data_IF_407537163850
#
_entry.id   IF_407537163850
#
_cell.length_a   1.000
_cell.length_b   1.000
_cell.length_c   1.000
_cell.angle_alpha   90.00
_cell.angle_beta   90.00
_cell.angle_gamma   90.00
#
_symmetry.space_group_name_H-M   'P 1'
#
loop_
_entity.id
_entity.type
_entity.pdbx_description
1 polymer ?
#
# COMPACT_ATOMS: atom_id res chain seq x y z
N UNK A 1 -4.13 -19.18 -13.45
CA UNK A 1 -3.25 -17.61 -13.50
C UNK A 1 -3.91 -16.88 -13.21
N UNK A 2 -3.65 -15.81 -12.77
CA UNK A 2 -4.39 -14.82 -11.97
C UNK A 2 -3.83 -13.74 -13.26
N UNK A 3 -5.30 -13.10 -13.70
CA UNK A 3 -5.59 -11.93 -14.46
C UNK A 3 -5.29 -10.57 -13.98
N UNK A 4 -4.05 -9.58 -14.17
CA UNK A 4 -3.74 -8.69 -13.64
C UNK A 4 -4.43 -7.67 -14.56
N UNK A 5 -4.67 -6.41 -14.03
CA UNK A 5 -5.04 -5.05 -15.07
C UNK A 5 -4.03 -5.24 -16.03
N UNK A 6 -4.21 -4.87 -17.36
CA UNK A 6 -3.76 -4.41 -18.57
C UNK A 6 -3.03 -3.22 -18.18
N UNK A 7 -3.44 -2.09 -17.14
CA UNK A 7 -3.05 -1.10 -17.14
C UNK A 7 -3.49 -0.33 -15.72
N UNK A 8 -2.30 0.35 -15.51
CA UNK A 8 -2.67 0.93 -14.09
C UNK A 8 -2.14 2.44 -14.22
N UNK A 9 -3.24 3.34 -13.80
CA UNK A 9 -2.65 4.99 -13.67
C UNK A 9 -2.36 4.65 -12.35
N UNK A 10 -1.27 6.09 -12.16
CA UNK A 10 -0.17 6.47 -11.57
C UNK A 10 0.07 7.74 -11.52
N UNK A 11 -0.56 8.56 -10.73
CA UNK A 11 -0.09 10.35 -10.65
C UNK A 11 -0.53 10.58 -12.32
N UNK A 12 -1.66 10.40 -13.07
CA UNK A 12 -2.06 10.87 -13.92
C UNK A 12 -1.37 10.39 -15.14
N UNK A 13 0.34 9.20 -15.02
CA UNK A 13 0.74 8.61 -15.92
C UNK A 13 -0.40 7.07 -16.20
N UNK A 14 -0.25 6.63 -17.46
CA UNK A 14 -1.06 5.47 -17.39
C UNK A 14 0.07 4.51 -17.98
N UNK A 15 0.61 3.23 -16.94
CA UNK A 15 1.23 2.29 -17.25
C UNK A 15 1.27 1.10 -17.70
N UNK A 16 1.28 0.64 -18.98
CA UNK A 16 0.73 -0.78 -19.59
C UNK A 16 1.63 -2.02 -18.56
N UNK A 17 0.79 -2.43 -18.15
CA UNK A 17 0.90 -4.52 -17.41
C UNK A 17 1.28 -5.44 -18.23
N UNK A 18 2.53 -5.89 -17.95
CA UNK A 18 2.46 -6.93 -19.00
C UNK A 18 2.94 -8.10 -17.95
N UNK A 19 2.59 -9.03 -18.26
CA UNK A 19 2.41 -10.55 -17.37
C UNK A 19 3.30 -11.24 -19.12
N UNK A 20 4.15 -11.79 -18.46
CA UNK A 20 5.61 -12.89 -19.07
C UNK A 20 6.25 -13.91 -18.19
N UNK A 21 7.51 -14.38 -19.06
CA UNK A 21 7.98 -15.29 -18.24
C UNK A 21 9.21 -14.09 -17.38
N UNK A 22 10.45 -14.72 -17.00
CA UNK A 22 11.44 -13.54 -16.28
C UNK A 22 11.67 -12.93 -17.56
N UNK A 23 12.68 -11.60 -16.55
CA UNK A 23 12.86 -10.79 -17.73
C UNK A 23 14.80 -11.45 -17.81
N UNK A 24 15.04 -11.02 -19.09
CA UNK A 24 16.11 -11.70 -19.48
C UNK A 24 17.06 -11.43 -18.15
N UNK A 25 17.36 -10.43 -17.36
CA UNK A 25 18.18 -10.45 -16.16
C UNK A 25 17.82 -11.19 -15.05
N UNK A 26 16.78 -12.05 -15.43
CA UNK A 26 16.45 -13.16 -14.28
C UNK A 26 15.06 -12.33 -12.81
N UNK A 27 15.34 -10.78 -13.54
CA UNK A 27 14.14 -10.30 -12.20
C UNK A 27 12.90 -10.85 -12.53
N UNK A 28 12.31 -10.85 -11.73
CA UNK A 28 10.68 -11.17 -11.49
C UNK A 28 9.79 -9.99 -11.46
N UNK A 29 10.28 -8.65 -11.63
CA UNK A 29 9.48 -7.18 -11.60
C UNK A 29 10.51 -5.97 -12.50
N UNK A 30 9.96 -5.22 -13.46
CA UNK A 30 10.68 -4.98 -14.06
C UNK A 30 9.52 -3.51 -14.04
N UNK A 31 10.21 -2.14 -13.57
CA UNK A 31 9.50 -0.88 -14.13
C UNK A 31 10.33 0.19 -14.83
N UNK A 32 9.78 0.46 -15.85
CA UNK A 32 10.30 1.42 -16.39
C UNK A 32 9.54 2.86 -16.76
N UNK A 33 10.25 3.95 -15.98
CA UNK A 33 9.37 5.06 -15.78
C UNK A 33 9.03 6.23 -17.64
N UNK A 34 10.36 6.03 -18.17
CA UNK A 34 9.84 6.34 -19.69
C UNK A 34 9.19 5.73 -20.41
N UNK A 35 9.08 4.43 -20.47
CA UNK A 35 8.26 3.91 -21.25
C UNK A 35 6.89 4.09 -21.14
N UNK A 36 6.73 4.04 -19.36
CA UNK A 36 5.38 3.60 -18.97
C UNK A 36 5.47 2.30 -18.81
N UNK A 37 6.18 1.41 -18.54
CA UNK A 37 6.03 0.02 -18.68
C UNK A 37 6.40 -0.27 -17.30
N UNK A 38 5.18 -1.97 -16.70
CA UNK A 38 4.87 -2.62 -15.62
C UNK A 38 5.27 -3.89 -16.36
N UNK A 39 6.30 -4.83 -15.77
CA UNK A 39 6.56 -5.99 -15.77
C UNK A 39 6.85 -6.73 -15.12
N UNK A 40 5.46 -7.60 -14.79
CA UNK A 40 5.72 -9.27 -13.81
C UNK A 40 5.99 -10.25 -14.04
N UNK A 41 6.76 -11.18 -13.78
CA UNK A 41 7.14 -12.68 -14.43
C UNK A 41 5.33 -13.50 -13.91
N UNK A 42 5.42 -14.36 -14.38
CA UNK A 42 4.49 -15.83 -14.05
C UNK A 42 5.34 -16.94 -13.88
N UNK A 43 6.34 -17.09 -13.98
CA UNK A 43 7.86 -18.02 -14.13
C UNK A 43 9.26 -17.39 -12.58
N UNK A 44 9.92 -18.34 -12.45
CA UNK A 44 11.20 -17.58 -11.72
C UNK A 44 11.82 -19.01 -11.71
N UNK A 45 12.84 -19.08 -12.21
CA UNK A 45 13.71 -20.64 -12.55
C UNK A 45 12.66 -21.97 -12.53
N UNK A 46 12.08 -21.36 -14.24
CA UNK A 46 11.72 -22.15 -14.72
C UNK A 46 9.92 -22.75 -14.25
N UNK A 47 9.90 -23.06 -12.89
CA UNK A 47 8.62 -22.87 -12.27
C UNK A 47 7.88 -21.66 -12.37
N UNK A 48 6.14 -22.19 -12.06
CA UNK A 48 5.47 -21.22 -12.29
C UNK A 48 4.84 -20.78 -10.82
N UNK A 49 4.83 -18.92 -11.00
CA UNK A 49 5.07 -18.52 -9.47
C UNK A 49 3.41 -18.85 -9.28
N UNK A 50 3.00 -18.51 -7.47
CA UNK A 50 2.07 -18.37 -6.72
C UNK A 50 1.47 -16.98 -7.32
N UNK A 51 0.04 -17.17 -7.48
CA UNK A 51 -0.42 -16.09 -7.81
C UNK A 51 -0.19 -14.75 -6.94
N UNK A 52 -0.32 -15.16 -5.33
CA UNK A 52 -0.26 -14.05 -4.59
C UNK A 52 1.54 -13.34 -4.70
N UNK A 53 2.60 -14.27 -5.00
CA UNK A 53 3.77 -13.56 -4.89
C UNK A 53 3.51 -12.72 -6.50
N UNK A 54 2.92 -13.21 -7.44
CA UNK A 54 2.87 -12.27 -8.36
C UNK A 54 2.21 -10.52 -8.30
N UNK A 55 1.55 -10.79 -7.04
CA UNK A 55 0.83 -9.65 -7.01
C UNK A 55 1.51 -8.87 -5.81
N UNK A 56 2.40 -9.73 -5.10
CA UNK A 56 3.23 -8.87 -4.44
C UNK A 56 4.02 -7.70 -5.13
N UNK A 57 4.91 -8.83 -6.17
CA UNK A 57 5.74 -8.45 -7.24
C UNK A 57 5.31 -7.26 -7.94
N UNK A 58 3.90 -7.58 -8.62
CA UNK A 58 3.10 -6.37 -8.82
C UNK A 58 2.93 -4.99 -8.21
N UNK A 59 2.79 -5.18 -6.84
CA UNK A 59 2.35 -4.09 -5.73
C UNK A 59 4.44 -3.51 -5.26
N UNK A 60 5.26 -3.95 -5.76
CA UNK A 60 6.54 -3.60 -5.19
C UNK A 60 6.97 -3.22 -7.05
N UNK A 61 6.32 -2.96 -7.87
CA UNK A 61 6.34 -2.38 -9.08
C UNK A 61 6.01 -1.54 -8.97
N UNK A 62 4.65 -1.12 -8.35
CA UNK A 62 3.92 -0.23 -8.41
C UNK A 62 4.10 0.80 -7.30
N UNK A 63 5.31 0.47 -6.58
CA UNK A 63 5.61 1.54 -5.30
C UNK A 63 6.54 2.15 -6.24
N UNK A 64 7.72 1.58 -6.77
CA UNK A 64 8.34 1.98 -7.82
C UNK A 64 7.82 3.24 -9.30
N UNK A 65 6.90 2.64 -9.55
CA UNK A 65 5.85 4.00 -10.41
C UNK A 65 5.31 5.38 -9.62
N UNK A 66 4.89 4.86 -8.11
CA UNK A 66 4.69 5.94 -7.74
C UNK A 66 5.98 6.95 -6.64
N UNK A 67 6.91 6.01 -6.46
CA UNK A 67 8.06 6.76 -6.23
C UNK A 67 8.97 7.44 -7.63
N UNK A 68 8.94 7.03 -8.62
CA UNK A 68 9.05 8.32 -9.63
C UNK A 68 8.36 9.53 -10.14
N UNK A 69 6.84 9.32 -9.77
CA UNK A 69 6.29 10.10 -9.67
C UNK A 69 6.02 11.36 -8.93
N UNK A 70 6.13 10.98 -7.52
CA UNK A 70 6.45 11.98 -6.45
C UNK A 70 7.66 11.65 -5.45
N UNK A 71 8.44 11.14 -5.45
CA UNK A 71 9.36 11.52 -5.17
C UNK A 71 10.62 11.04 -5.81
N UNK A 72 10.84 11.58 -6.82
CA UNK A 72 12.05 11.61 -8.00
C UNK A 72 12.80 10.61 -7.88
N UNK A 73 12.22 9.38 -7.95
CA UNK A 73 12.46 8.02 -7.77
C UNK A 73 13.42 7.87 -6.17
N UNK A 74 13.54 8.26 -5.55
CA UNK A 74 14.22 8.97 -4.09
C UNK A 74 14.06 7.42 -3.24
N UNK A 75 12.95 6.33 -3.52
CA UNK A 75 13.28 4.84 -2.95
C UNK A 75 14.23 4.11 -3.22
N UNK A 76 15.32 3.52 -2.41
CA UNK A 76 15.73 2.62 -2.80
C UNK A 76 15.25 0.71 -2.46
N UNK A 77 15.25 0.08 -3.59
CA UNK A 77 15.21 -0.95 -3.57
C UNK A 77 15.13 -1.74 -2.54
N UNK A 78 15.84 -1.50 -1.47
CA UNK A 78 15.84 -2.20 -0.03
C UNK A 78 14.15 -1.45 0.73
N UNK A 79 14.09 -0.20 0.50
CA UNK A 79 13.06 0.20 0.85
C UNK A 79 11.58 -0.30 0.18
N UNK A 80 11.72 -0.03 -0.44
CA UNK A 80 10.64 -0.64 -2.05
C UNK A 80 10.12 -1.73 -1.39
N UNK A 81 11.31 -2.82 -1.45
CA UNK A 81 11.29 -3.95 -0.93
C UNK A 81 10.63 -4.36 0.29
N UNK A 82 10.87 -3.97 1.34
CA UNK A 82 10.04 -3.38 2.54
C UNK A 82 8.58 -2.94 2.62
N UNK A 83 8.27 -2.13 1.74
CA UNK A 83 7.26 -1.23 1.74
C UNK A 83 5.98 -2.17 1.00
N UNK A 84 6.86 -3.11 0.01
CA UNK A 84 5.35 -3.61 -0.66
C UNK A 84 5.53 -4.76 -0.30
N UNK A 85 6.53 -5.46 0.65
CA UNK A 85 6.14 -6.84 1.92
C UNK A 85 4.97 -6.48 2.68
N UNK A 86 5.58 -5.38 3.76
CA UNK A 86 4.78 -4.92 4.01
C UNK A 86 3.42 -4.30 4.32
N UNK A 87 3.30 -3.48 3.19
CA UNK A 87 1.71 -3.29 2.84
C UNK A 87 0.64 -4.48 1.81
N UNK A 88 1.72 -5.32 1.43
CA UNK A 88 0.91 -7.15 1.15
C UNK A 88 0.59 -7.51 2.23
N UNK A 89 1.55 -7.96 3.12
CA UNK A 89 0.98 -8.62 4.30
C UNK A 89 -0.48 -7.60 5.00
N UNK A 90 -0.17 -6.21 5.60
CA UNK A 90 -1.07 -5.56 5.59
C UNK A 90 -2.74 -5.58 5.04
N UNK A 91 -2.73 -5.38 3.69
CA UNK A 91 -3.67 -5.80 2.85
C UNK A 91 -4.17 -7.54 2.92
N UNK A 92 -3.79 -8.17 2.93
CA UNK A 92 -4.25 -9.44 3.00
C UNK A 92 -4.63 -9.72 4.54
N UNK A 93 -3.63 -9.78 5.59
CA UNK A 93 -3.96 -10.15 6.83
C UNK A 93 -5.31 -9.41 7.58
N UNK A 94 -5.56 -8.38 7.40
CA UNK A 94 -6.41 -7.82 8.06
C UNK A 94 -7.52 -7.45 6.78
N UNK A 95 -7.82 -8.27 5.66
CA UNK A 95 -8.73 -8.61 4.81
C UNK A 95 -9.32 -6.78 4.11
N UNK A 96 -7.79 -5.87 4.18
CA UNK A 96 -8.23 -4.65 4.12
C UNK A 96 -8.73 -3.98 2.68
N UNK A 97 -10.20 -3.91 2.68
CA UNK A 97 -10.65 -2.88 1.33
C UNK A 97 -10.62 -1.88 1.54
N UNK A 98 -9.57 -0.63 0.60
CA UNK A 98 -9.48 0.55 0.72
C UNK A 98 -10.71 1.36 0.18
N UNK A 99 -11.30 0.83 -0.69
CA UNK A 99 -12.21 1.27 -1.36
C UNK A 99 -14.01 1.32 -0.65
N UNK A 100 -13.82 0.18 0.79
CA UNK A 100 -14.97 0.12 1.59
C UNK A 100 -15.28 1.92 2.16
N UNK A 101 -16.33 2.50 2.38
CA UNK A 101 -16.57 3.51 2.81
C UNK A 101 -16.02 3.37 4.77
N UNK A 102 -16.38 2.28 5.54
CA UNK A 102 -16.30 1.72 6.38
C UNK A 102 -14.38 1.26 6.64
N UNK A 103 -14.09 1.98 8.04
CA UNK A 103 -12.92 1.35 8.89
C UNK A 103 -12.83 -0.17 9.29
N UNK A 104 -12.55 -0.47 8.74
CA UNK A 104 -11.90 -2.22 9.71
C UNK A 104 -12.00 -1.61 11.23
N UNK A 105 -12.26 -2.62 11.94
CA UNK A 105 -12.60 -2.14 13.86
C UNK A 105 -11.28 -2.08 14.23
N UNK A 106 -10.00 -3.14 13.16
CA UNK A 106 -8.87 -3.53 14.14
C UNK A 106 -8.08 -4.16 13.01
N UNK A 107 -6.53 -4.08 13.13
CA UNK A 107 -5.47 -3.65 12.32
C UNK A 107 -4.58 -5.28 13.12
N UNK A 108 -4.20 -6.33 12.28
CA UNK A 108 -2.86 -6.81 13.18
C UNK A 108 -1.67 -6.65 12.35
N UNK A 109 -0.27 -6.48 12.93
CA UNK A 109 0.58 -5.64 12.02
C UNK A 109 1.65 -6.02 13.13
N UNK A 110 2.41 -6.51 12.78
CA UNK A 110 3.90 -6.99 13.30
C UNK A 110 3.71 -7.67 14.93
N UNK A 111 2.71 -8.45 14.64
CA UNK A 111 2.54 -9.18 16.14
C UNK A 111 1.31 -8.81 16.96
N UNK A 112 0.98 -6.99 16.96
CA UNK A 112 0.01 -6.56 17.76
C UNK A 112 -1.43 -6.68 17.13
N UNK A 113 -2.41 -6.36 17.53
CA UNK A 113 -4.00 -6.21 17.21
C UNK A 113 -4.02 -4.94 18.00
N UNK A 114 -4.29 -3.76 16.77
CA UNK A 114 -4.94 -2.23 16.74
C UNK A 114 -6.31 -2.07 16.92
N UNK A 115 -6.71 -1.93 17.58
CA UNK A 115 -7.76 -1.57 17.88
C UNK A 115 -7.68 0.05 17.26
N UNK A 116 -8.97 -0.02 16.26
CA UNK A 116 -9.21 1.69 15.36
C UNK A 116 -10.11 2.15 15.92
N UNK A 117 -10.13 3.99 16.52
CA UNK A 117 -11.12 4.18 17.27
C UNK A 117 -11.53 5.25 16.76
N UNK A 118 -13.09 5.47 16.34
CA UNK A 118 -13.48 6.80 15.87
C UNK A 118 -14.82 6.71 16.18
N UNK A 119 -15.48 7.88 16.57
CA UNK A 119 -14.63 9.07 16.94
C UNK A 119 -13.45 8.91 18.46
N UNK A 120 -12.61 9.58 17.79
CA UNK A 120 -11.12 9.45 18.78
C UNK A 120 -11.84 10.16 20.44
N UNK A 121 -10.84 9.66 21.43
CA UNK A 121 -11.42 10.30 22.63
C UNK A 121 -11.07 11.70 22.59
N UNK A 122 -12.44 12.64 23.68
CA UNK A 122 -11.95 14.16 23.79
C UNK A 122 -10.89 14.65 23.88
N UNK A 123 -9.83 13.59 25.05
CA UNK A 123 -8.56 13.98 25.00
C UNK A 123 -7.33 13.68 23.93
N UNK A 124 -7.63 13.47 22.87
CA UNK A 124 -7.00 13.31 21.51
C UNK A 124 -7.03 14.49 20.76
N UNK A 125 -8.86 14.80 20.88
CA UNK A 125 -9.62 15.89 20.20
C UNK A 125 -8.36 17.12 19.72
N UNK A 126 -7.56 17.09 18.60
CA UNK A 126 -7.19 18.43 18.07
C UNK A 126 -8.14 18.87 17.35
N UNK A 127 -8.11 20.19 17.27
CA UNK A 127 -9.32 21.15 16.85
C UNK A 127 -10.78 20.82 16.46
N UNK A 128 -11.94 21.22 16.35
CA UNK A 128 -13.06 20.55 16.32
C UNK A 128 -13.42 20.36 14.56
N UNK A 129 -11.94 21.00 13.77
CA UNK A 129 -12.51 21.03 12.20
C UNK A 129 -11.14 20.17 11.66
N UNK A 130 -10.47 19.21 12.93
CA UNK A 130 -9.58 18.61 11.79
C UNK A 130 -9.58 17.62 11.73
N UNK A 131 -8.90 17.23 10.59
CA UNK A 131 -8.92 15.55 10.39
C UNK A 131 -7.56 15.14 10.10
N UNK A 132 -7.40 13.84 11.48
CA UNK A 132 -6.36 12.93 11.57
C UNK A 132 -5.93 11.83 11.47
N UNK A 133 -5.71 11.00 11.50
CA UNK A 133 -5.00 9.59 12.04
C UNK A 133 -3.61 9.60 12.64
N UNK A 134 -3.76 9.07 13.51
CA UNK A 134 -2.51 8.66 14.45
C UNK A 134 -2.37 7.27 15.09
N UNK A 135 -1.26 6.85 15.79
CA UNK A 135 -1.30 5.63 16.56
C UNK A 135 -1.11 6.06 18.05
N UNK A 136 -1.10 5.14 19.02
CA UNK A 136 -0.87 4.64 20.06
C UNK A 136 -0.52 3.57 20.28
N UNK A 137 0.78 3.09 20.11
CA UNK A 137 1.36 2.16 19.81
C UNK A 137 1.04 1.29 21.85
N UNK A 138 1.42 2.22 22.69
CA UNK A 138 1.49 1.61 23.87
C UNK A 138 0.04 1.25 24.02
N UNK A 139 -1.18 1.58 23.75
CA UNK A 139 -2.30 1.37 23.95
C UNK A 139 -2.42 0.18 22.73
N UNK A 140 -1.86 0.08 21.43
CA UNK A 140 -2.51 -0.58 20.34
C UNK A 140 -3.45 -0.41 20.07
N UNK A 141 -3.30 1.23 19.55
CA UNK A 141 -4.55 2.08 19.28
C UNK A 141 -4.14 2.47 18.12
N UNK A 142 -5.81 2.71 16.73
CA UNK A 142 -5.41 3.92 15.97
C UNK A 142 -7.02 4.72 15.82
N UNK A 143 -6.36 6.04 16.33
CA UNK A 143 -7.12 6.96 16.61
C UNK A 143 -7.80 7.44 14.91
N UNK A 144 -8.90 8.17 14.42
CA UNK A 144 -9.05 8.16 13.38
C UNK A 144 -10.25 9.43 13.72
N UNK A 145 -10.35 10.80 13.26
CA UNK A 145 -10.92 11.79 13.69
C UNK A 145 -11.33 12.39 11.95
N UNK A 146 -13.02 11.96 11.60
CA UNK A 146 -13.24 12.84 10.52
C UNK A 146 -15.12 12.99 10.72
N UNK A 147 -15.24 14.21 10.08
CA UNK A 147 -16.69 14.59 10.07
C UNK A 147 -17.69 13.96 8.63
N UNK A 148 -18.63 13.46 9.24
CA UNK A 148 -20.20 12.94 9.28
C UNK A 148 -20.10 13.25 7.47
N UNK A 149 -19.68 14.61 7.40
CA UNK A 149 -19.84 15.65 6.26
C UNK A 149 -18.71 15.69 4.77
N UNK A 150 -17.83 14.55 5.02
CA UNK A 150 -16.94 14.42 4.76
C UNK A 150 -16.27 13.58 3.76
N UNK A 151 -15.82 13.78 2.41
CA UNK A 151 -15.81 12.39 1.69
C UNK A 151 -14.85 11.21 2.07
N UNK A 152 -15.07 9.58 2.19
CA UNK A 152 -14.69 8.55 2.90
C UNK A 152 -13.61 8.44 1.95
N UNK A 153 -13.20 8.97 0.92
CA UNK A 153 -12.04 8.78 0.47
C UNK A 153 -11.01 9.75 0.91
N UNK A 154 -10.74 11.19 1.89
CA UNK A 154 -10.03 11.21 2.61
C UNK A 154 -9.57 10.76 3.32
N UNK A 155 -10.28 10.15 4.27
CA UNK A 155 -9.91 9.74 6.01
C UNK A 155 -9.25 8.32 5.54
N UNK A 156 -9.51 7.40 4.26
CA UNK A 156 -8.71 6.46 3.66
C UNK A 156 -7.38 6.67 3.43
N UNK A 157 -7.02 7.41 3.03
CA UNK A 157 -5.75 8.20 2.43
C UNK A 157 -4.86 8.78 3.95
N UNK A 158 -5.64 9.27 5.11
CA UNK A 158 -5.16 9.66 6.27
C UNK A 158 -4.73 7.92 6.78
N UNK A 159 -5.96 7.55 6.32
CA UNK A 159 -5.14 6.32 7.25
C UNK A 159 -4.28 5.39 6.62
N UNK A 160 -4.43 5.60 5.73
CA UNK A 160 -2.99 4.53 4.38
C UNK A 160 -1.79 5.25 5.18
N UNK A 161 -1.50 6.58 5.65
CA UNK A 161 -0.64 7.61 5.68
C UNK A 161 0.00 7.03 7.40
N UNK A 162 -1.09 6.48 8.34
CA UNK A 162 -0.97 6.09 9.48
C UNK A 162 -0.40 4.64 9.86
N UNK A 163 -1.09 4.02 8.66
CA UNK A 163 -0.10 2.65 8.17
C UNK A 163 1.14 2.11 7.54
N UNK A 164 1.25 3.33 6.77
CA UNK A 164 2.90 3.25 6.12
C UNK A 164 3.38 3.87 7.65
N UNK A 165 3.08 4.86 8.29
CA UNK A 165 3.81 5.09 9.50
C UNK A 165 4.43 3.98 10.82
N UNK A 166 2.93 2.95 10.81
CA UNK A 166 3.51 1.63 11.71
C UNK A 166 4.58 1.05 10.79
N UNK A 167 4.74 0.63 9.57
CA UNK A 167 5.23 -0.05 9.06
C UNK A 167 6.94 0.48 8.49
N UNK A 168 7.08 1.95 8.70
CA UNK A 168 8.47 2.58 8.53
C UNK A 168 9.06 2.16 10.19
N UNK A 169 8.13 2.64 11.21
CA UNK A 169 8.26 2.19 12.41
C UNK A 169 8.69 0.57 12.90
N UNK A 170 8.14 0.03 12.82
CA UNK A 170 8.24 -1.48 13.31
C UNK A 170 9.26 -2.31 12.68
N UNK A 171 9.37 -2.18 10.65
CA UNK A 171 10.58 -2.21 10.29
C UNK A 171 11.98 -1.93 10.50
N UNK A 172 12.08 -0.49 11.82
CA UNK A 172 13.61 -0.36 12.13
C UNK A 172 14.41 0.26 11.42
N UNK A 173 14.62 0.46 9.61
CA UNK A 173 15.60 0.41 9.40
C UNK A 173 15.72 1.52 7.88
N UNK A 174 14.58 2.72 8.15
CA UNK A 174 14.04 3.73 7.38
C UNK A 174 14.93 4.90 8.38
N UNK A 175 15.66 5.81 7.17
CA UNK A 175 16.43 6.98 7.67
C UNK A 175 15.67 7.88 7.92
N UNK A 176 15.85 8.69 8.86
CA UNK A 176 14.81 10.05 8.54
C UNK A 176 14.41 10.92 7.95
N UNK A 177 15.67 10.78 6.52
CA UNK A 177 15.47 11.11 5.25
C UNK A 177 14.03 10.30 4.47
N UNK A 178 14.24 8.82 4.52
CA UNK A 178 13.43 8.13 3.60
C UNK A 178 11.77 8.17 4.20
N UNK A 179 12.03 8.75 5.79
CA UNK A 179 10.36 8.91 6.28
C UNK A 179 9.98 10.17 5.92
N UNK A 180 10.90 11.23 6.01
CA UNK A 180 10.09 12.83 5.80
C UNK A 180 9.64 12.18 4.07
N UNK A 181 10.84 11.95 3.25
CA UNK A 181 10.42 11.79 1.99
C UNK A 181 9.08 11.27 1.35
N UNK A 182 9.10 10.18 2.03
CA UNK A 182 7.65 9.45 2.37
C UNK A 182 6.19 10.25 2.64
N UNK A 183 6.35 10.90 3.97
CA UNK A 183 5.44 11.70 4.21
C UNK A 183 5.36 12.88 3.95
N UNK A 184 6.37 13.93 3.31
CA UNK A 184 6.50 15.43 3.11
C UNK A 184 5.64 15.10 1.31
N UNK A 185 6.18 14.27 0.73
CA UNK A 185 5.83 14.61 -0.69
C UNK A 185 4.31 13.84 -1.12
N UNK A 186 3.38 13.78 -0.88
CA UNK A 186 1.99 12.62 -0.28
C UNK A 186 2.12 11.41 -1.20
N UNK A 187 2.93 10.87 -0.80
CA UNK A 187 3.06 9.55 -1.33
C UNK A 187 1.95 8.53 -0.67
N UNK A 188 1.63 8.52 0.24
CA UNK A 188 0.46 7.64 0.92
C UNK A 188 -0.64 8.14 0.11
N UNK A 189 -0.94 9.22 -1.07
CA UNK A 189 -2.09 9.82 -1.24
C UNK A 189 -1.88 8.60 -2.75
N UNK A 190 -0.76 8.97 -3.13
CA UNK A 190 -0.58 8.17 -4.60
C UNK A 190 -0.84 7.06 -4.25
N UNK A 191 -0.46 6.38 -3.31
CA UNK A 191 -0.51 5.02 -3.02
C UNK A 191 -1.98 4.59 -2.32
N UNK A 192 -2.72 5.66 -1.79
CA UNK A 192 -3.98 5.19 -1.89
C UNK A 192 -4.96 5.26 -3.54
N UNK A 193 -4.64 6.23 -4.20
CA UNK A 193 -5.16 6.57 -5.57
C UNK A 193 -4.83 5.26 -6.35
N UNK A 194 -3.71 4.81 -6.40
CA UNK A 194 -3.36 3.40 -7.21
C UNK A 194 -3.78 2.29 -6.71
N UNK A 195 -3.86 2.31 -5.53
CA UNK A 195 -4.41 0.95 -5.31
C UNK A 195 -5.87 0.58 -5.36
N UNK A 196 -7.04 1.93 -4.87
CA UNK A 196 -8.21 2.17 -5.35
C UNK A 196 -8.25 1.91 -6.95
N UNK A 197 -7.84 2.89 -7.62
CA UNK A 197 -8.81 3.33 -8.80
C UNK A 197 -8.48 1.88 -9.69
N UNK A 198 -7.85 1.66 -9.52
CA UNK A 198 -6.79 0.46 -10.52
C UNK A 198 -7.39 -1.14 -9.99
N UNK A 199 -8.21 -1.19 -8.32
CA UNK A 199 -8.73 -2.07 -8.38
C UNK A 199 -7.54 -3.81 -7.98
N UNK A 200 -6.64 -2.85 -7.19
CA UNK A 200 -5.66 -3.80 -6.62
C UNK A 200 -5.54 -4.60 -5.39
N UNK A 201 -6.35 -3.28 -4.55
CA UNK A 201 -6.69 -3.75 -3.01
C UNK A 201 -7.46 -4.95 -3.56
N UNK A 202 -8.90 -4.88 -4.20
CA UNK A 202 -9.65 -6.22 -4.21
C UNK A 202 -9.37 -7.22 -5.24
N UNK A 203 -8.22 -7.09 -5.80
CA UNK A 203 -7.36 -8.01 -6.43
C UNK A 203 -6.74 -9.12 -5.30
N UNK A 204 -5.95 -8.41 -4.55
CA UNK A 204 -5.28 -8.80 -3.70
C UNK A 204 -6.29 -9.63 -2.68
N UNK A 205 -7.22 -9.14 -2.09
CA UNK A 205 -8.31 -9.42 -1.01
C UNK A 205 -9.18 -11.00 -1.70
N UNK A 206 -9.57 -10.76 -3.10
CA UNK A 206 -10.09 -11.74 -3.32
C UNK A 206 -9.26 -13.36 -3.61
N UNK A 207 -7.96 -12.84 -3.68
CA UNK A 207 -7.03 -13.85 -4.42
C UNK A 207 -6.49 -14.41 -3.05
N UNK A 208 -6.62 -13.86 -1.72
CA UNK A 208 -5.93 -14.16 -1.01
C UNK A 208 -6.82 -15.44 -0.25
N UNK A 209 -8.43 -14.33 -0.53
CA UNK A 209 -9.25 -15.62 0.07
C UNK A 209 -9.71 -16.47 -0.54
N UNK A 210 -9.56 -17.33 -1.94
CA UNK A 210 -9.48 -18.31 -2.47
C UNK A 210 -9.00 -19.36 -2.04
N UNK A 211 -7.87 -18.75 -1.35
CA UNK A 211 -7.32 -19.88 -0.82
C UNK A 211 -7.79 -20.87 0.71
N UNK A 212 -8.55 -19.56 1.35
CA UNK A 212 -8.78 -19.92 2.65
C UNK A 212 -10.17 -20.82 2.55
N UNK A 213 -11.14 -21.27 1.15
CA UNK A 213 -11.69 -21.28 1.28
C UNK A 213 -11.37 -23.06 0.68
#
# INVERSE_FOLDING_TARGET
MIKLPKKIKVGGAVYKVNLGKETENGYVGYHDYHNQIIKVATTHTGDTRHNLMILETLLHEVIHAISAIWLEDKLSEKVVTKLSTALFFLLTQNNLMLREIKLPKKIKYGGFIYDIVSPPPKEIEMDEDSFFSTTNDAMCRIYVKYSDSDAPFYIKSLFMKTLLKMVMRLHGSFSDEEVENIYSSCFYQGLYQVLVDNNIDTLIYNEYNKKVR
#
